data_IF_594447833941
#
_entry.id   IF_594447833941
#
_cell.length_a   1.000
_cell.length_b   1.000
_cell.length_c   1.000
_cell.angle_alpha   90.00
_cell.angle_beta   90.00
_cell.angle_gamma   90.00
#
_symmetry.space_group_name_H-M   'P 1'
#
loop_
_entity.id
_entity.type
_entity.pdbx_description
1 polymer ?
#
# COMPACT_ATOMS: atom_id res chain seq x y z
N UNK A 1 -27.39 -3.66 1.33
CA UNK A 1 -26.81 -2.72 0.31
C UNK A 1 -26.42 -1.55 0.79
N UNK A 2 -27.08 -0.20 1.74
CA UNK A 2 -26.61 0.72 1.61
C UNK A 2 -25.53 0.48 2.79
N UNK A 3 -25.16 -0.58 3.50
CA UNK A 3 -24.19 -0.85 4.22
C UNK A 3 -22.29 -0.77 3.42
N UNK A 4 -22.90 -1.90 2.71
CA UNK A 4 -21.92 -1.87 1.55
C UNK A 4 -21.03 -0.69 0.77
N UNK A 5 -22.06 0.23 0.25
CA UNK A 5 -22.08 1.45 -0.06
C UNK A 5 -21.05 2.53 0.79
N UNK A 6 -21.43 2.63 2.14
CA UNK A 6 -21.42 3.31 2.87
C UNK A 6 -19.51 2.86 3.29
N UNK A 7 -19.29 1.53 3.68
CA UNK A 7 -18.10 1.02 3.81
C UNK A 7 -17.21 1.37 2.41
N UNK A 8 -17.41 0.95 1.19
CA UNK A 8 -16.92 1.77 0.47
C UNK A 8 -16.17 3.00 -0.06
N UNK A 9 -17.38 4.01 0.33
CA UNK A 9 -17.10 5.26 0.34
C UNK A 9 -15.77 5.68 1.02
N UNK A 10 -16.31 5.08 2.82
CA UNK A 10 -15.32 5.22 3.92
C UNK A 10 -14.00 4.76 3.52
N UNK A 11 -13.79 3.56 2.77
CA UNK A 11 -12.30 3.03 2.45
C UNK A 11 -12.02 4.26 0.86
N UNK A 12 -12.58 4.67 0.36
CA UNK A 12 -12.25 5.42 -0.84
C UNK A 12 -11.61 6.59 0.20
N UNK A 13 -12.55 7.03 1.37
CA UNK A 13 -12.01 8.57 1.76
C UNK A 13 -10.88 8.16 2.77
N UNK A 14 -10.36 6.55 3.29
CA UNK A 14 -8.99 7.14 3.90
C UNK A 14 -7.75 6.49 3.06
N UNK A 15 -8.26 6.38 1.67
CA UNK A 15 -7.12 6.39 0.82
C UNK A 15 -7.02 7.85 -0.14
N UNK A 16 -7.83 8.83 0.50
CA UNK A 16 -7.67 9.61 -0.68
C UNK A 16 -8.49 10.06 -1.99
N UNK A 17 -9.19 9.11 -2.00
CA UNK A 17 -10.21 9.39 -3.39
C UNK A 17 -11.82 9.25 -3.20
N UNK A 18 -11.86 9.30 -1.96
CA UNK A 18 -13.37 9.76 -2.13
C UNK A 18 -14.44 10.56 -3.04
N UNK A 19 -13.96 12.06 -3.89
CA UNK A 19 -14.40 12.96 -4.67
C UNK A 19 -13.94 11.71 -6.37
N UNK A 20 -13.55 10.52 -6.07
CA UNK A 20 -13.11 10.07 -7.62
C UNK A 20 -14.03 8.57 -7.60
N UNK A 21 -14.85 8.48 -6.43
CA UNK A 21 -15.70 7.19 -6.41
C UNK A 21 -17.00 7.00 -7.36
N UNK A 22 -17.42 7.94 -8.45
CA UNK A 22 -18.22 7.79 -9.35
C UNK A 22 -17.26 7.51 -10.84
N UNK A 23 -15.43 8.01 -10.50
CA UNK A 23 -15.19 7.93 -11.89
C UNK A 23 -14.74 6.34 -12.14
N UNK A 24 -15.13 6.31 -13.59
CA UNK A 24 -14.26 5.24 -14.33
C UNK A 24 -13.01 4.79 -13.70
N UNK A 25 -12.32 3.52 -14.44
CA UNK A 25 -10.76 3.13 -13.75
C UNK A 25 -9.88 3.66 -14.85
N UNK A 26 -10.11 3.77 -16.26
CA UNK A 26 -9.89 4.54 -17.13
C UNK A 26 -9.51 5.71 -16.15
N UNK A 27 -9.63 6.59 -15.94
CA UNK A 27 -9.99 7.91 -15.69
C UNK A 27 -8.62 8.15 -14.37
N UNK A 28 -8.52 7.30 -13.88
CA UNK A 28 -7.84 7.74 -12.27
C UNK A 28 -6.14 7.37 -13.57
N UNK A 29 -5.11 8.24 -12.39
CA UNK A 29 -3.95 7.88 -12.61
C UNK A 29 -3.32 6.24 -12.08
N UNK A 30 -2.24 6.14 -12.44
CA UNK A 30 -1.69 4.38 -11.65
C UNK A 30 -1.15 4.92 -10.09
N UNK A 31 -1.41 5.54 -9.64
CA UNK A 31 -1.23 6.14 -8.10
C UNK A 31 -2.72 5.64 -7.63
N UNK A 32 -3.82 6.33 -7.89
CA UNK A 32 -4.84 6.51 -7.62
C UNK A 32 -5.54 5.11 -7.87
N UNK A 33 -4.78 4.66 -9.33
CA UNK A 33 -5.21 3.10 -9.49
C UNK A 33 -4.72 1.70 -7.97
N UNK A 34 -3.60 2.06 -7.67
CA UNK A 34 -3.40 1.31 -6.86
C UNK A 34 -3.84 1.93 -5.49
N UNK A 35 -3.94 3.16 -4.88
CA UNK A 35 -5.02 3.36 -4.13
C UNK A 35 -6.61 3.09 -3.89
N UNK A 36 -6.80 2.62 -5.21
CA UNK A 36 -8.30 2.16 -5.06
C UNK A 36 -7.67 0.39 -4.98
N UNK A 37 -7.14 -0.31 -5.48
CA UNK A 37 -7.08 -1.64 -4.94
C UNK A 37 -6.78 -2.00 -3.67
N UNK A 38 -6.01 -0.78 -2.59
CA UNK A 38 -5.83 -0.47 -1.21
C UNK A 38 -7.15 -0.75 -0.72
N UNK A 39 -7.97 0.33 -1.12
CA UNK A 39 -9.29 0.18 -0.61
C UNK A 39 -10.52 -1.27 -0.50
N UNK A 40 -10.09 -1.37 -2.13
CA UNK A 40 -10.76 -3.04 -1.97
C UNK A 40 -10.06 -4.00 -1.33
N UNK A 41 -9.09 -3.83 -0.74
CA UNK A 41 -8.10 -5.14 -0.16
C UNK A 41 -8.34 -5.13 1.32
N UNK A 42 -8.79 -3.99 1.45
CA UNK A 42 -9.15 -3.38 3.01
C UNK A 42 -10.42 -3.29 3.29
N UNK A 43 -11.73 -3.41 2.11
CA UNK A 43 -12.75 -3.40 2.43
C UNK A 43 -13.01 -4.49 2.94
N UNK A 44 -12.84 -6.03 2.56
CA UNK A 44 -12.44 -7.45 2.90
C UNK A 44 -12.05 -7.51 4.69
N UNK A 45 -11.89 -6.14 5.21
CA UNK A 45 -11.06 -6.46 6.29
C UNK A 45 -10.33 -7.47 6.74
N UNK A 46 -9.19 -7.68 6.30
CA UNK A 46 -8.11 -8.87 6.10
C UNK A 46 -7.66 -8.15 7.53
N UNK A 47 -6.32 -10.04 8.23
CA UNK A 47 -5.79 -9.69 9.36
C UNK A 47 -4.26 -9.20 8.60
N UNK A 48 -4.11 -9.33 7.12
CA UNK A 48 -2.94 -9.57 6.49
C UNK A 48 -3.03 -8.96 5.42
N UNK A 49 -2.46 -7.67 5.26
CA UNK A 49 -2.65 -6.92 3.32
C UNK A 49 -1.13 -7.19 2.58
N UNK A 50 -1.31 -7.87 1.46
CA UNK A 50 -0.77 -8.30 0.77
C UNK A 50 -0.49 -6.86 0.09
N UNK A 51 0.76 -6.66 -0.59
CA UNK A 51 1.39 -5.52 -1.66
C UNK A 51 2.30 -6.09 -2.50
N UNK A 52 2.14 -6.59 -3.63
CA UNK A 52 2.69 -7.14 -4.27
C UNK A 52 2.80 -6.00 -5.12
N UNK A 53 4.61 -5.48 -5.29
CA UNK A 53 5.29 -4.56 -6.28
C UNK A 53 4.07 -3.16 -6.12
N UNK A 54 3.91 -2.98 -5.21
CA UNK A 54 3.10 -2.12 -4.83
C UNK A 54 3.22 -0.61 -5.67
N UNK A 55 4.93 -0.05 -6.30
CA UNK A 55 5.56 1.08 -6.45
C UNK A 55 5.88 0.96 -7.52
N UNK A 56 5.64 -0.44 -8.47
CA UNK A 56 6.29 -0.88 -9.63
C UNK A 56 5.02 -0.44 -10.78
N UNK A 57 6.27 0.27 -11.71
CA UNK A 57 5.54 1.11 -13.08
C UNK A 57 5.16 3.17 -12.51
N UNK A 58 5.53 3.27 -11.04
CA UNK A 58 5.49 4.44 -10.64
C UNK A 58 6.30 5.42 -10.72
N UNK A 59 6.20 6.39 -10.67
CA UNK A 59 6.85 7.73 -10.41
C UNK A 59 7.55 7.84 -9.18
N UNK A 60 8.53 8.49 -8.79
CA UNK A 60 9.24 8.63 -7.30
C UNK A 60 8.08 8.99 -6.28
N UNK A 61 7.72 10.13 -6.85
CA UNK A 61 6.87 10.75 -6.12
C UNK A 61 5.48 10.30 -5.55
N UNK A 62 4.81 9.70 -6.55
CA UNK A 62 4.02 8.72 -6.79
C UNK A 62 3.70 7.62 -5.82
N UNK A 63 5.38 6.82 -6.07
CA UNK A 63 5.98 5.67 -5.28
C UNK A 63 5.53 6.11 -3.65
N UNK A 64 6.37 7.34 -3.43
CA UNK A 64 6.55 7.50 -2.02
C UNK A 64 5.00 7.57 -1.13
N UNK A 65 4.44 8.22 -2.29
CA UNK A 65 2.45 8.87 -1.43
C UNK A 65 1.75 7.38 -1.72
N UNK A 66 2.50 6.44 -2.25
CA UNK A 66 1.23 5.15 -1.97
C UNK A 66 2.25 4.25 -1.02
N UNK A 67 3.43 4.47 -0.29
CA UNK A 67 3.94 3.86 0.80
C UNK A 67 4.12 4.50 1.73
N UNK A 68 3.86 5.84 2.20
CA UNK A 68 3.11 6.65 2.79
C UNK A 68 1.72 6.01 3.48
N UNK A 69 0.96 6.21 2.41
CA UNK A 69 -0.31 5.05 3.13
C UNK A 69 -0.58 4.07 3.48
N UNK A 70 0.80 3.34 2.95
CA UNK A 70 0.85 1.91 3.41
C UNK A 70 1.19 2.11 4.66
N UNK A 71 2.12 2.65 4.97
CA UNK A 71 2.50 2.41 6.77
C UNK A 71 2.06 3.89 7.38
N UNK A 72 1.02 4.17 7.09
CA UNK A 72 -0.35 4.81 7.83
C UNK A 72 -1.00 3.48 7.71
N UNK A 73 -1.62 2.93 7.26
CA UNK A 73 -2.49 1.44 7.59
C UNK A 73 -1.38 0.90 8.57
N UNK A 74 -0.56 0.70 8.19
CA UNK A 74 0.40 -0.28 8.81
C UNK A 74 0.45 0.34 11.28
N UNK A 75 0.40 1.48 10.94
CA UNK A 75 0.29 2.33 12.02
C UNK A 75 -0.99 2.42 12.62
N UNK A 76 -2.07 1.77 11.91
CA UNK A 76 -3.25 1.80 12.74
C UNK A 76 -4.08 0.33 13.33
N UNK A 77 -2.69 -0.42 13.09
CA UNK A 77 -2.25 -1.56 13.43
C UNK A 77 -2.96 -2.91 12.03
N UNK A 78 -3.05 -2.95 11.34
CA UNK A 78 -2.97 -3.74 10.13
C UNK A 78 -1.64 -4.17 9.91
N UNK A 79 -1.49 -5.18 9.59
CA UNK A 79 -0.14 -5.88 9.13
C UNK A 79 0.04 -6.38 7.80
N UNK A 80 1.54 -5.62 7.00
CA UNK A 80 1.43 -5.38 6.02
C UNK A 80 2.52 -6.45 5.31
N UNK A 81 2.41 -7.18 4.39
CA UNK A 81 3.49 -7.95 3.95
C UNK A 81 3.85 -6.93 2.13
N UNK A 82 4.52 -6.30 2.00
CA UNK A 82 5.43 -5.87 0.76
C UNK A 82 6.30 -6.75 0.09
N UNK A 83 5.92 -6.86 -0.95
CA UNK A 83 6.97 -7.98 -1.52
C UNK A 83 7.20 -7.18 -3.03
N UNK A 84 8.53 -6.65 -2.74
CA UNK A 84 9.27 -5.82 -3.79
C UNK A 84 10.74 -6.30 -3.86
N UNK A 85 11.44 -5.78 -5.49
CA UNK A 85 12.80 -5.88 -5.46
C UNK A 85 13.40 -4.50 -5.44
N UNK A 86 13.05 -3.71 -4.92
CA UNK A 86 13.39 -2.33 -5.00
C UNK A 86 13.87 -2.22 -3.56
N UNK A 87 15.47 -2.02 -2.95
CA UNK A 87 15.91 -2.02 -1.43
C UNK A 87 14.97 -0.70 -1.13
N UNK A 88 15.22 0.71 -1.63
CA UNK A 88 14.88 1.83 -1.30
C UNK A 88 13.20 1.35 -0.62
N UNK A 89 12.38 0.52 -1.47
CA UNK A 89 11.29 0.53 -0.86
C UNK A 89 11.07 -0.93 0.35
N UNK A 90 12.03 -1.62 0.70
CA UNK A 90 12.40 -2.82 1.43
C UNK A 90 12.47 -1.81 3.02
N UNK A 91 13.58 -0.87 2.36
CA UNK A 91 13.98 -0.08 3.83
C UNK A 91 12.86 0.81 4.61
N UNK A 92 11.46 0.91 3.99
CA UNK A 92 10.25 1.79 4.53
C UNK A 92 9.63 0.59 5.03
N UNK A 93 9.97 -0.67 4.77
CA UNK A 93 9.29 -1.66 6.36
C UNK A 93 10.10 -1.89 7.38
N UNK A 94 9.24 -2.37 8.23
CA UNK A 94 9.96 -2.68 9.62
C UNK A 94 10.99 -3.94 9.96
N UNK A 95 11.10 -4.92 8.64
CA UNK A 95 11.34 -5.51 8.80
C UNK A 95 12.09 -5.81 6.85
N UNK A 96 12.76 -6.73 7.13
CA UNK A 96 13.26 -7.29 5.44
C UNK A 96 13.40 -9.17 5.60
N UNK A 97 12.89 -9.81 4.85
CA UNK A 97 12.94 -11.12 4.47
C UNK A 97 13.71 -11.44 3.26
N UNK A 98 14.88 -11.33 2.82
CA UNK A 98 15.74 -11.72 1.58
C UNK A 98 15.49 -13.33 1.25
N UNK A 99 15.02 -13.24 0.52
CA UNK A 99 14.68 -14.94 -0.45
C UNK A 99 16.03 -15.14 -1.89
N UNK A 100 16.15 -16.13 -2.00
CA UNK A 100 17.25 -16.16 -3.26
C UNK A 100 16.68 -17.76 -2.97
N UNK A 101 16.76 -18.29 -4.35
CA UNK A 101 16.02 -19.51 -5.18
C UNK A 101 14.95 -20.03 -4.05
N UNK A 102 13.82 -19.80 -3.58
CA UNK A 102 13.54 -20.13 -2.50
C UNK A 102 13.26 -20.03 -0.95
N UNK A 103 14.81 -19.27 -1.23
CA UNK A 103 14.94 -19.97 0.50
C UNK A 103 15.48 -18.76 1.05
N UNK A 104 15.00 -18.72 2.83
CA UNK A 104 15.79 -17.70 3.36
C UNK A 104 16.71 -17.37 3.74
N UNK A 105 17.02 -16.14 3.03
CA UNK A 105 19.17 -16.02 3.24
C UNK A 105 19.02 -14.81 4.18
N UNK A 106 18.35 -13.73 4.77
CA UNK A 106 18.47 -13.12 5.57
C UNK A 106 16.78 -12.79 5.90
N UNK A 107 17.10 -12.05 7.34
CA UNK A 107 15.92 -12.17 8.09
C UNK A 107 16.32 -11.42 9.25
N UNK A 108 15.77 -9.97 8.62
CA UNK A 108 16.78 -8.84 10.10
C UNK A 108 15.66 -7.54 10.02
N UNK A 109 14.94 -7.02 11.42
CA UNK A 109 14.71 -5.73 11.84
C UNK A 109 15.35 -4.35 11.39
N UNK A 110 14.90 -3.74 10.34
CA UNK A 110 15.69 -2.13 10.27
C UNK A 110 14.79 -0.65 10.47
N UNK A 111 15.85 -0.19 11.01
CA UNK A 111 15.24 1.07 11.25
C UNK A 111 14.05 1.56 9.85
N UNK A 112 13.19 1.57 9.97
CA UNK A 112 12.24 2.17 8.90
C UNK A 112 12.31 3.52 8.01
N UNK A 113 12.79 3.78 7.30
CA UNK A 113 12.69 5.11 6.59
C UNK A 113 10.85 5.21 6.14
N UNK A 114 10.89 6.65 6.58
CA UNK A 114 9.92 6.97 6.67
C UNK A 114 9.06 7.81 5.39
N UNK A 115 7.83 7.23 4.76
CA UNK A 115 8.00 8.20 3.42
C UNK A 115 7.22 9.29 3.06
N UNK A 116 6.77 9.79 4.67
CA UNK A 116 6.69 10.88 4.88
C UNK A 116 7.65 12.21 4.62
N UNK A 117 8.94 11.64 5.01
CA UNK A 117 10.12 12.78 4.55
C UNK A 117 10.37 12.88 3.79
N UNK A 118 9.23 12.01 2.38
CA UNK A 118 9.47 12.66 0.64
C UNK A 118 8.35 13.32 0.05
N UNK A 119 7.13 13.38 1.07
CA UNK A 119 6.22 14.24 0.39
C UNK A 119 5.79 15.42 1.03
#
# INVERSE_FOLDING_TARGET
RKERQQSALNYLEKVGLKDWATHLPSELSGGQKQRVAIARALASKPKVLLADEPTGALDSTTSHEVMDLIQKINQEGKTILVVTHELDIAQMCKRIVKLKDGVIVEDKKVKQVLASSYV
#
